data_IF_557056259359
#
_entry.id   IF_557056259359
#
_cell.length_a   1.000
_cell.length_b   1.000
_cell.length_c   1.000
_cell.angle_alpha   90.00
_cell.angle_beta   90.00
_cell.angle_gamma   90.00
#
_symmetry.space_group_name_H-M   'P 1'
#
loop_
_entity.id
_entity.type
_entity.pdbx_description
1 polymer ?
#
# COMPACT_ATOMS: atom_id res chain seq x y z
N UNK A 1 19.63 4.04 -4.98
CA UNK A 1 18.04 3.98 -5.75
C UNK A 1 18.07 4.98 -5.91
N UNK A 2 17.25 5.54 -7.27
CA UNK A 2 16.89 6.59 -7.40
C UNK A 2 15.65 6.90 -8.12
N UNK A 3 14.15 7.32 -7.96
CA UNK A 3 13.22 6.85 -8.37
C UNK A 3 12.89 7.53 -9.80
N UNK A 4 13.30 8.63 -9.04
CA UNK A 4 12.96 9.64 -10.58
C UNK A 4 13.87 9.03 -11.47
N UNK A 5 15.02 8.52 -11.62
CA UNK A 5 15.91 8.00 -13.03
C UNK A 5 15.47 6.88 -12.91
N UNK A 6 14.76 5.88 -12.36
CA UNK A 6 14.05 4.90 -13.11
C UNK A 6 12.89 5.54 -14.08
N UNK A 7 12.18 6.26 -13.39
CA UNK A 7 11.01 6.74 -14.08
C UNK A 7 11.05 7.50 -15.34
N UNK A 8 12.33 8.57 -15.33
CA UNK A 8 12.69 8.76 -16.29
C UNK A 8 13.45 7.70 -17.60
N UNK A 9 13.78 6.94 -17.34
CA UNK A 9 14.43 5.64 -18.25
C UNK A 9 13.15 4.88 -18.58
N UNK A 10 12.44 4.66 -17.66
CA UNK A 10 11.13 3.61 -18.08
C UNK A 10 10.16 5.26 -19.27
N UNK A 11 10.09 6.28 -19.55
CA UNK A 11 9.43 6.75 -20.54
C UNK A 11 10.65 7.11 -21.55
N UNK A 12 12.08 7.37 -21.25
CA UNK A 12 12.99 6.94 -22.78
C UNK A 12 13.00 5.72 -23.65
N UNK A 13 12.53 4.53 -22.24
CA UNK A 13 12.67 3.28 -23.31
C UNK A 13 10.83 3.10 -23.79
N UNK A 14 9.51 4.03 -23.67
CA UNK A 14 8.62 4.07 -24.46
C UNK A 14 7.65 3.29 -23.14
N UNK A 15 8.05 2.87 -22.23
CA UNK A 15 7.29 1.76 -21.24
C UNK A 15 6.40 2.62 -20.92
N UNK A 16 6.44 3.70 -20.85
CA UNK A 16 5.13 4.89 -19.74
C UNK A 16 4.94 5.89 -20.81
N UNK A 17 4.42 6.72 -21.20
CA UNK A 17 3.86 8.07 -21.25
C UNK A 17 4.38 9.34 -20.58
N UNK A 18 4.33 10.71 -21.67
CA UNK A 18 4.84 11.53 -20.58
C UNK A 18 3.50 11.99 -19.61
N UNK A 19 2.58 11.63 -19.69
CA UNK A 19 1.32 11.82 -18.94
C UNK A 19 1.61 11.17 -17.33
N UNK A 20 1.93 9.22 -17.78
CA UNK A 20 2.14 8.69 -16.64
C UNK A 20 3.33 9.29 -15.91
N UNK A 21 4.29 9.40 -16.62
CA UNK A 21 5.88 9.92 -16.03
C UNK A 21 5.25 11.65 -14.94
N UNK A 22 4.89 11.89 -15.19
CA UNK A 22 4.17 13.22 -14.75
C UNK A 22 3.35 13.10 -13.43
N UNK A 23 2.13 12.25 -13.33
CA UNK A 23 1.61 11.41 -12.38
C UNK A 23 2.85 10.81 -11.23
N UNK A 24 3.19 9.97 -11.85
CA UNK A 24 4.42 9.09 -10.88
C UNK A 24 5.56 10.07 -9.96
N UNK A 25 5.53 10.78 -10.73
CA UNK A 25 6.90 12.07 -10.27
C UNK A 25 5.78 13.15 -9.33
N UNK A 26 4.92 13.54 -9.38
CA UNK A 26 3.64 14.27 -8.45
C UNK A 26 3.55 13.50 -7.29
N UNK A 27 2.97 11.64 -7.52
CA UNK A 27 3.20 10.99 -6.34
C UNK A 27 4.29 10.63 -5.55
N UNK A 28 5.22 10.68 -6.33
CA UNK A 28 6.60 10.53 -5.51
C UNK A 28 7.06 11.64 -4.52
N UNK A 29 6.90 13.00 -5.05
CA UNK A 29 7.19 13.94 -4.81
C UNK A 29 6.05 14.31 -3.41
N UNK A 30 5.08 14.34 -3.11
CA UNK A 30 3.85 14.27 -2.53
C UNK A 30 3.66 13.25 -1.34
N UNK A 31 4.27 12.23 -1.68
CA UNK A 31 5.02 11.25 -1.01
C UNK A 31 5.50 11.46 0.02
N UNK A 32 7.03 11.99 -0.18
CA UNK A 32 7.95 12.64 0.22
C UNK A 32 7.87 13.63 1.56
N UNK A 33 7.29 14.65 0.74
CA UNK A 33 6.37 15.33 1.49
C UNK A 33 5.01 15.05 2.74
N UNK A 34 4.06 14.45 2.67
CA UNK A 34 3.70 13.43 3.81
C UNK A 34 4.70 12.77 4.69
N UNK A 35 5.97 11.84 3.96
CA UNK A 35 6.34 11.46 5.00
C UNK A 35 7.55 12.14 5.82
N UNK A 36 8.14 13.24 5.06
CA UNK A 36 8.94 14.20 6.33
C UNK A 36 7.84 15.59 6.97
N UNK A 37 6.52 15.08 6.39
CA UNK A 37 5.51 15.73 7.20
C UNK A 37 5.26 14.82 8.97
N UNK A 38 5.43 13.57 8.83
CA UNK A 38 5.34 12.73 9.80
C UNK A 38 6.60 12.41 10.66
N UNK A 39 8.06 13.43 10.29
CA UNK A 39 9.26 13.66 11.07
C UNK A 39 9.89 12.37 10.87
N UNK A 40 9.67 11.61 9.91
CA UNK A 40 10.13 10.21 9.41
C UNK A 40 11.34 10.55 8.10
N UNK A 41 12.16 9.86 8.07
CA UNK A 41 13.42 9.79 7.21
C UNK A 41 12.96 9.03 5.83
N UNK A 42 13.04 9.94 4.88
CA UNK A 42 12.28 9.79 3.09
C UNK A 42 13.91 8.56 2.73
N UNK A 43 15.04 8.70 2.98
CA UNK A 43 16.06 7.99 2.60
C UNK A 43 15.61 6.36 3.16
N UNK A 44 15.16 6.53 3.89
CA UNK A 44 14.39 4.70 4.75
C UNK A 44 13.14 4.45 3.91
N UNK A 45 13.04 5.03 3.43
CA UNK A 45 11.31 4.96 2.61
C UNK A 45 11.59 4.79 1.10
N UNK A 46 12.73 5.41 0.71
CA UNK A 46 12.78 5.78 -0.83
C UNK A 46 12.54 4.21 -1.58
N UNK A 47 13.94 3.01 -0.76
CA UNK A 47 13.84 1.29 -1.15
C UNK A 47 12.33 1.10 -2.22
N UNK A 48 11.33 1.33 -1.03
CA UNK A 48 10.04 1.12 -0.75
C UNK A 48 9.59 1.31 -2.37
N UNK A 49 9.76 2.92 -2.23
CA UNK A 49 8.98 3.74 -3.15
C UNK A 49 9.63 3.03 -4.53
N UNK A 50 10.80 2.73 -4.36
CA UNK A 50 11.42 2.56 -5.96
C UNK A 50 11.20 1.04 -6.16
N UNK A 51 10.93 0.15 -5.53
CA UNK A 51 10.28 -0.97 -6.18
C UNK A 51 8.92 -1.19 -5.92
N UNK A 52 7.98 -0.28 -5.42
CA UNK A 52 6.37 -0.02 -5.65
C UNK A 52 6.60 0.63 -7.70
N UNK A 53 7.69 1.14 -7.83
CA UNK A 53 7.57 1.61 -9.56
C UNK A 53 7.98 0.63 -10.19
N UNK A 54 8.94 -0.17 -9.85
CA UNK A 54 9.18 -1.32 -10.82
C UNK A 54 7.83 -2.00 -10.88
N UNK A 55 7.30 -2.85 -9.72
CA UNK A 55 5.82 -2.81 -9.65
C UNK A 55 5.02 -2.42 -10.92
N UNK A 56 4.79 -1.41 -10.50
CA UNK A 56 3.87 -0.45 -11.45
C UNK A 56 4.47 -0.71 -13.21
N UNK A 57 5.76 -0.18 -13.15
CA UNK A 57 6.08 -0.23 -14.80
C UNK A 57 6.21 -1.90 -14.94
N UNK A 58 6.09 -3.06 -14.24
CA UNK A 58 6.11 -4.20 -14.40
C UNK A 58 4.41 -4.16 -15.17
N UNK A 59 3.19 -3.82 -14.15
CA UNK A 59 2.32 -4.16 -14.17
C UNK A 59 1.57 -3.21 -15.73
N UNK A 60 1.94 -1.85 -15.80
CA UNK A 60 2.16 -1.55 -17.45
C UNK A 60 2.32 -2.36 -18.67
N UNK A 61 3.57 -3.21 -18.86
CA UNK A 61 4.13 -3.72 -19.18
C UNK A 61 3.06 -4.95 -19.71
N UNK A 62 2.68 -6.07 -18.79
CA UNK A 62 1.90 -7.01 -18.57
C UNK A 62 0.66 -6.77 -17.27
N UNK A 63 0.19 -6.39 -17.57
CA UNK A 63 -1.24 -6.35 -16.82
C UNK A 63 -1.47 -7.42 -15.94
N UNK A 64 -1.97 -7.37 -14.50
CA UNK A 64 -2.81 -8.50 -13.67
C UNK A 64 -4.62 -8.55 -14.27
N UNK A 65 -4.82 -9.59 -14.42
CA UNK A 65 -6.05 -10.20 -14.62
C UNK A 65 -6.59 -10.17 -13.48
N UNK A 66 -7.47 -9.38 -12.52
CA UNK A 66 -8.20 -9.84 -11.15
C UNK A 66 -9.39 -10.33 -11.65
N UNK A 67 -9.53 -11.97 -11.42
CA UNK A 67 -10.71 -12.51 -11.46
C UNK A 67 -11.68 -12.43 -10.13
N UNK A 68 -12.67 -12.74 -9.77
CA UNK A 68 -13.70 -12.54 -9.13
C UNK A 68 -13.74 -12.54 -8.04
N UNK A 69 -12.51 -13.52 -7.41
CA UNK A 69 -11.94 -13.69 -6.34
C UNK A 69 -10.39 -13.78 -6.38
N UNK A 70 -9.76 -12.76 -5.90
CA UNK A 70 -8.23 -12.79 -6.21
C UNK A 70 -7.67 -12.70 -4.46
N UNK A 71 -7.43 -14.10 -4.14
CA UNK A 71 -5.99 -14.58 -3.14
C UNK A 71 -5.16 -13.34 -2.99
N UNK A 72 -4.54 -12.36 -2.44
CA UNK A 72 -3.47 -11.81 -2.14
C UNK A 72 -2.03 -12.89 -2.61
N UNK A 73 -1.71 -12.16 -3.60
CA UNK A 73 -0.20 -13.08 -4.19
C UNK A 73 0.84 -12.68 -2.52
N UNK A 74 1.54 -13.68 -2.32
CA UNK A 74 2.59 -13.49 -1.10
C UNK A 74 3.46 -13.67 -1.81
N UNK A 75 3.78 -14.78 -2.48
CA UNK A 75 5.39 -15.44 -2.81
C UNK A 75 5.29 -15.25 -5.15
N UNK A 76 6.18 -15.25 -5.63
CA UNK A 76 7.29 -15.13 -5.16
C UNK A 76 7.62 -13.36 -4.57
N UNK A 77 6.95 -12.55 -4.84
CA UNK A 77 6.94 -11.60 -4.41
C UNK A 77 5.57 -11.26 -3.09
N UNK A 78 6.00 -10.31 -1.79
CA UNK A 78 4.90 -10.11 -1.11
C UNK A 78 4.24 -8.77 -1.47
N UNK A 79 3.20 -9.15 -2.25
CA UNK A 79 2.36 -7.34 -2.96
C UNK A 79 1.97 -7.04 -1.72
N UNK A 80 1.35 -7.66 -0.20
CA UNK A 80 0.47 -7.49 0.71
C UNK A 80 1.74 -6.68 1.93
N UNK A 81 2.93 -7.06 1.77
CA UNK A 81 3.61 -6.35 2.70
C UNK A 81 4.36 -5.02 1.70
N UNK A 82 4.74 -5.21 0.55
CA UNK A 82 4.71 -3.21 0.08
C UNK A 82 4.27 -2.64 0.35
N UNK A 83 2.46 -2.82 0.46
CA UNK A 83 1.58 -1.85 0.50
C UNK A 83 1.52 -1.35 2.03
N UNK A 84 2.10 -2.68 3.17
CA UNK A 84 1.99 -2.01 4.37
C UNK A 84 3.57 -0.98 4.35
N UNK A 85 4.10 -1.44 3.99
CA UNK A 85 5.61 -0.70 4.20
C UNK A 85 5.44 0.34 3.04
N UNK A 86 4.78 0.91 1.78
CA UNK A 86 4.36 1.98 1.62
C UNK A 86 3.50 3.09 2.24
N UNK A 87 2.48 2.60 3.24
CA UNK A 87 1.13 3.67 3.18
C UNK A 87 1.88 3.18 4.38
N UNK A 88 2.23 2.57 5.42
CA UNK A 88 2.74 2.54 6.85
C UNK A 88 3.72 3.63 7.32
N UNK A 89 4.13 4.60 6.44
CA UNK A 89 5.29 5.69 6.77
C UNK A 89 4.02 6.59 7.10
N UNK A 90 2.92 6.88 6.42
CA UNK A 90 1.83 7.96 6.36
C UNK A 90 1.33 8.03 7.78
N UNK A 91 0.91 6.70 8.49
CA UNK A 91 0.10 6.65 9.39
C UNK A 91 0.86 7.30 10.51
N UNK A 92 0.29 8.25 11.20
CA UNK A 92 0.47 8.53 12.88
C UNK A 92 0.10 7.64 13.84
N UNK A 93 0.33 6.62 14.27
CA UNK A 93 -0.07 5.99 15.15
C UNK A 93 -0.61 6.74 16.40
N UNK A 94 0.29 7.64 16.80
CA UNK A 94 0.16 8.10 18.32
C UNK A 94 -1.50 8.59 18.03
N UNK A 95 -1.90 9.23 16.85
CA UNK A 95 -3.08 9.93 16.72
C UNK A 95 -4.31 9.30 16.44
N UNK A 96 -3.67 7.78 16.03
CA UNK A 96 -5.02 7.07 15.65
C UNK A 96 -5.72 6.44 16.54
N UNK A 97 -6.61 6.08 16.29
CA UNK A 97 -7.80 5.42 17.67
C UNK A 97 -8.49 4.25 16.75
N UNK A 98 -8.02 3.04 17.64
CA UNK A 98 -9.30 1.71 17.39
C UNK A 98 -10.45 2.51 18.65
N UNK A 99 -11.63 1.80 18.33
CA UNK A 99 -12.48 2.02 19.10
C UNK A 99 -13.10 0.66 18.98
N UNK A 100 -13.31 -0.25 20.07
CA UNK A 100 -13.99 -1.38 20.59
C UNK A 100 -13.10 -2.32 20.02
N UNK A 101 -11.98 -2.26 20.74
CA UNK A 101 -11.25 -3.39 19.93
C UNK A 101 -11.56 -5.03 20.62
N UNK A 102 -12.03 -4.92 21.25
CA UNK A 102 -12.62 -6.40 21.68
C UNK A 102 -13.99 -6.90 20.68
N UNK A 103 -14.54 -6.21 19.83
CA UNK A 103 -15.39 -6.88 19.05
C UNK A 103 -14.35 -7.65 17.90
N UNK A 104 -12.88 -7.41 17.70
CA UNK A 104 -12.15 -7.86 16.91
C UNK A 104 -11.99 -9.76 17.09
N UNK A 105 -12.34 -9.47 18.47
CA UNK A 105 -11.64 -10.99 19.30
C UNK A 105 -13.21 -11.81 18.84
N UNK A 106 -14.50 -11.00 18.92
CA UNK A 106 -15.71 -11.87 18.81
C UNK A 106 -15.84 -11.96 17.29
N UNK A 107 -14.86 -11.26 16.07
CA UNK A 107 -14.96 -11.49 14.57
C UNK A 107 -14.01 -12.87 14.73
N UNK A 108 -13.12 -12.97 15.49
CA UNK A 108 -12.26 -14.45 15.49
C UNK A 108 -12.53 -15.22 15.81
N UNK A 109 -13.67 -15.28 17.23
CA UNK A 109 -14.24 -16.20 17.80
C UNK A 109 -15.64 -17.07 16.87
N UNK A 110 -16.20 -16.15 16.06
CA UNK A 110 -17.06 -16.33 15.06
C UNK A 110 -16.69 -17.25 13.81
N UNK A 111 -15.79 -16.95 13.16
CA UNK A 111 -14.82 -17.23 12.61
C UNK A 111 -14.37 -18.66 12.39
N UNK A 112 -13.84 -18.91 14.00
CA UNK A 112 -13.52 -20.06 14.81
C UNK A 112 -14.48 -21.34 14.17
N UNK A 113 -15.68 -20.90 14.34
CA UNK A 113 -17.09 -21.73 14.78
C UNK A 113 -17.39 -21.91 13.16
N UNK A 114 -16.59 -21.18 12.08
CA UNK A 114 -16.78 -21.47 10.81
C UNK A 114 -18.32 -20.16 9.97
N UNK A 115 -19.04 -19.79 10.93
CA UNK A 115 -19.80 -18.68 10.77
C UNK A 115 -18.82 -17.60 9.37
N UNK A 116 -19.49 -17.01 8.54
CA UNK A 116 -19.22 -15.71 7.99
C UNK A 116 -19.24 -14.29 8.94
N UNK A 117 -18.29 -13.85 8.46
CA UNK A 117 -18.12 -12.18 9.08
C UNK A 117 -18.53 -11.02 7.78
N UNK A 118 -19.25 -9.84 7.97
CA UNK A 118 -19.09 -9.12 6.85
C UNK A 118 -18.93 -8.10 7.88
N UNK A 119 -18.06 -7.11 7.13
CA UNK A 119 -17.50 -5.76 7.60
C UNK A 119 -18.49 -4.85 6.62
N UNK A 120 -19.72 -4.33 7.32
CA UNK A 120 -20.43 -2.85 7.12
C UNK A 120 -19.62 -1.92 7.46
N UNK A 121 -18.50 -1.35 6.19
CA UNK A 121 -17.93 0.08 6.41
C UNK A 121 -18.05 0.78 5.52
N UNK A 122 -17.96 2.30 5.71
CA UNK A 122 -17.76 3.30 4.90
C UNK A 122 -16.07 2.61 4.08
N UNK A 123 -16.14 3.88 2.86
CA UNK A 123 -14.99 3.92 2.15
C UNK A 123 -14.34 5.06 1.86
N UNK A 124 -13.45 5.57 2.54
CA UNK A 124 -12.96 7.29 2.53
C UNK A 124 -11.47 6.87 1.39
N UNK A 125 -10.92 5.74 1.63
CA UNK A 125 -9.26 6.05 0.17
C UNK A 125 -9.13 4.60 0.47
N UNK A 126 -8.27 4.67 -1.31
CA UNK A 126 -7.99 3.44 -1.74
C UNK A 126 -6.79 2.91 -0.77
N UNK A 127 -6.06 3.26 0.39
CA UNK A 127 -5.34 2.54 1.14
C UNK A 127 -6.10 1.96 2.39
N UNK A 128 -7.42 1.88 2.43
CA UNK A 128 -8.01 1.86 3.48
C UNK A 128 -8.35 0.04 4.12
N UNK A 129 -7.63 -0.90 3.17
CA UNK A 129 -7.21 -2.18 3.29
C UNK A 129 -5.99 -2.46 4.10
N UNK A 130 -4.90 -1.15 3.55
CA UNK A 130 -3.57 -1.29 4.43
C UNK A 130 -3.59 -0.26 6.13
N UNK A 131 -4.46 0.18 5.69
CA UNK A 131 -4.58 0.91 7.11
C UNK A 131 -5.46 0.50 8.11
N UNK A 132 -6.35 -0.35 7.47
CA UNK A 132 -6.85 -1.91 8.54
C UNK A 132 -6.29 -2.50 9.12
N UNK A 133 -5.23 -3.16 8.24
CA UNK A 133 -4.63 -4.33 8.35
C UNK A 133 -3.03 -3.54 9.10
N UNK A 134 -2.75 -2.65 8.94
CA UNK A 134 -1.59 -1.97 10.13
C UNK A 134 -2.38 -1.57 11.14
N UNK A 135 -2.93 -0.80 11.38
CA UNK A 135 -3.97 -0.93 12.68
C UNK A 135 -4.20 -1.91 13.83
N UNK A 136 -4.48 -3.14 12.76
CA UNK A 136 -5.07 -4.18 13.34
C UNK A 136 -3.43 -5.10 13.93
N UNK A 137 -2.37 -5.06 13.57
CA UNK A 137 -1.09 -5.95 13.39
C UNK A 137 -1.12 -5.96 15.14
N UNK A 138 -1.47 -4.96 15.67
CA UNK A 138 -0.79 -5.19 17.00
C UNK A 138 -1.90 -5.52 18.24
N UNK A 139 -2.82 -5.64 17.43
CA UNK A 139 -4.65 -6.55 17.69
C UNK A 139 -4.69 -7.90 17.18
N UNK A 140 -3.96 -9.13 17.59
CA UNK A 140 -4.11 -10.26 17.13
C UNK A 140 -5.58 -11.00 18.02
#
# INVERSE_FOLDING_TARGET
MNCITLLEKSKKSGIINARQLSILQEFYHTFCEAVAKNNKNIAEHEPVMYRYFEEVIHEIQSPFIFEPYHAAIRTPFDYYRLGLDLFGPLVVAERSKIFHPERIQEIVYQLSKGENVILLANHQTEPDPQFISFMLEKHP
#
